data_IF_749936005338
#
_entry.id   IF_749936005338
#
_cell.length_a   1.000
_cell.length_b   1.000
_cell.length_c   1.000
_cell.angle_alpha   90.00
_cell.angle_beta   90.00
_cell.angle_gamma   90.00
#
_symmetry.space_group_name_H-M   'P 1'
#
loop_
_entity.id
_entity.type
_entity.pdbx_description
1 polymer ?
#
# COMPACT_ATOMS: atom_id res chain seq x y z
N UNK A 1 5.79 8.50 -5.51
CA UNK A 1 5.23 8.40 -4.44
C UNK A 1 4.64 7.46 -3.94
N UNK A 2 4.98 7.28 -2.37
CA UNK A 2 4.72 6.14 -1.76
C UNK A 2 3.86 5.96 -0.66
N UNK A 3 3.23 4.88 -0.36
CA UNK A 3 2.32 4.61 0.17
C UNK A 3 2.54 3.86 1.49
N UNK A 4 2.01 4.69 2.82
CA UNK A 4 2.21 4.33 4.37
C UNK A 4 0.74 3.31 4.42
N UNK A 5 1.23 2.79 6.21
CA UNK A 5 0.08 1.69 6.42
C UNK A 5 -1.17 2.50 7.07
N UNK A 6 -1.03 3.71 7.12
CA UNK A 6 -2.04 4.68 7.55
C UNK A 6 -3.00 4.85 5.84
N UNK A 7 -2.52 4.60 5.16
CA UNK A 7 -2.87 5.09 3.90
C UNK A 7 -3.75 3.72 3.57
N UNK A 8 -3.06 2.75 3.26
CA UNK A 8 -3.59 1.37 3.30
C UNK A 8 -4.89 1.22 4.09
N UNK A 9 -4.94 1.46 5.63
CA UNK A 9 -5.55 1.35 6.97
C UNK A 9 -6.88 1.74 5.84
N UNK A 10 -6.69 3.15 5.48
CA UNK A 10 -7.91 4.08 4.91
C UNK A 10 -8.13 4.07 3.83
N UNK A 11 -7.93 2.66 2.51
CA UNK A 11 -8.17 2.84 1.42
C UNK A 11 -8.51 1.15 1.85
N UNK A 12 -8.12 0.32 2.57
CA UNK A 12 -8.85 -1.37 2.53
C UNK A 12 -9.56 -1.93 3.15
N UNK A 13 -9.74 -0.26 4.67
CA UNK A 13 -10.71 -0.77 5.84
C UNK A 13 -9.97 -1.53 6.75
N UNK A 14 -8.89 -2.06 6.53
CA UNK A 14 -8.28 -3.35 7.45
C UNK A 14 -7.35 -2.42 8.41
N UNK A 15 -7.49 -3.62 9.28
CA UNK A 15 -6.38 -2.62 11.07
C UNK A 15 -5.27 -2.64 10.19
N UNK A 16 -4.56 -1.32 11.05
CA UNK A 16 -3.20 -0.83 11.17
C UNK A 16 -2.52 -2.43 11.18
N UNK A 17 -2.19 -2.59 11.91
CA UNK A 17 -1.52 -3.96 11.68
C UNK A 17 -1.33 -5.28 10.62
N UNK A 18 -2.88 -5.27 9.77
CA UNK A 18 -2.97 -6.32 9.10
C UNK A 18 -2.60 -5.22 7.52
N UNK A 19 -2.91 -4.12 7.81
CA UNK A 19 -2.22 -2.71 6.82
C UNK A 19 -0.41 -3.05 6.42
N UNK A 20 0.18 -3.32 7.87
CA UNK A 20 1.59 -3.31 7.73
C UNK A 20 2.33 -4.70 7.25
N UNK A 21 0.97 -5.42 7.40
CA UNK A 21 1.66 -7.22 6.95
C UNK A 21 1.54 -7.21 5.43
N UNK A 22 0.27 -6.42 4.78
CA UNK A 22 0.02 -6.65 3.29
C UNK A 22 0.83 -5.78 2.84
N UNK A 23 1.91 -5.05 3.14
CA UNK A 23 3.18 -3.79 2.60
C UNK A 23 4.16 -4.70 2.61
N UNK A 24 4.36 -5.53 3.96
CA UNK A 24 5.24 -6.66 3.90
C UNK A 24 4.90 -7.31 2.94
N UNK A 25 3.82 -7.99 2.57
CA UNK A 25 3.64 -9.28 1.65
C UNK A 25 3.86 -8.35 -0.04
N UNK A 26 3.44 -7.46 0.07
CA UNK A 26 3.97 -6.41 -1.33
C UNK A 26 5.41 -5.99 -1.74
N UNK A 27 5.87 -6.07 -1.06
CA UNK A 27 7.39 -5.89 -0.60
C UNK A 27 8.26 -7.11 -1.06
N UNK A 28 7.84 -8.26 -0.53
CA UNK A 28 8.34 -9.84 -0.23
C UNK A 28 7.84 -10.45 -1.91
N UNK A 29 6.52 -10.01 -2.57
CA UNK A 29 6.62 -10.68 -3.52
C UNK A 29 7.23 -9.46 -5.03
N UNK A 30 7.37 -8.65 -4.97
CA UNK A 30 8.40 -7.60 -5.82
C UNK A 30 9.63 -7.63 -5.31
N UNK A 31 10.16 -8.74 -4.55
CA UNK A 31 11.61 -8.78 -3.89
C UNK A 31 12.22 -7.63 -3.69
N UNK A 32 11.06 -6.29 -3.09
CA UNK A 32 11.88 -5.40 -1.99
C UNK A 32 13.15 -5.40 -1.19
N UNK A 33 14.02 -4.85 -0.95
CA UNK A 33 14.35 -4.79 0.50
C UNK A 33 13.31 -4.60 1.13
N UNK A 34 14.21 -4.69 3.05
CA UNK A 34 12.97 -4.46 3.57
C UNK A 34 12.32 -3.04 4.38
N UNK A 35 13.56 -2.01 3.96
CA UNK A 35 14.01 -0.99 4.07
C UNK A 35 13.07 0.50 2.47
N UNK A 36 12.95 -0.43 1.69
CA UNK A 36 12.31 -0.18 0.44
C UNK A 36 10.47 0.36 0.35
N UNK A 37 10.52 1.51 0.01
CA UNK A 37 8.88 1.55 0.10
C UNK A 37 8.66 0.87 -0.75
N UNK A 38 6.85 0.97 -0.83
CA UNK A 38 5.91 0.53 -1.93
C UNK A 38 5.40 1.66 -2.40
N UNK A 39 5.22 1.90 -3.64
CA UNK A 39 4.62 2.87 -4.29
C UNK A 39 2.78 2.59 -4.45
N UNK A 40 2.39 3.87 -4.49
CA UNK A 40 1.22 4.21 -5.02
C UNK A 40 0.79 2.76 -6.41
N UNK A 41 1.53 3.05 -7.12
CA UNK A 41 1.34 2.36 -8.30
C UNK A 41 1.44 0.73 -8.00
N UNK A 42 2.50 0.74 -7.06
CA UNK A 42 2.95 -1.16 -6.83
C UNK A 42 1.61 -1.54 -6.22
N UNK A 43 1.38 -0.70 -5.56
CA UNK A 43 0.00 -1.20 -4.15
C UNK A 43 -1.17 -1.40 -5.06
N UNK A 44 -1.28 -0.59 -6.22
CA UNK A 44 -2.77 -0.66 -6.75
C UNK A 44 -2.33 -1.72 -7.78
N UNK A 45 -1.56 -1.93 -8.80
CA UNK A 45 -1.02 -3.19 -8.98
C UNK A 45 -1.17 -4.34 -8.93
N UNK A 46 -0.71 -4.65 -7.20
CA UNK A 46 -0.74 -6.10 -6.73
C UNK A 46 -2.53 -5.69 -6.30
N UNK A 47 -3.30 -4.88 -5.48
CA UNK A 47 -4.56 -4.74 -5.09
C UNK A 47 -6.18 -4.81 -6.10
N UNK A 48 -5.06 -4.62 -7.17
CA UNK A 48 -5.96 -4.55 -8.46
C UNK A 48 -7.30 -3.49 -8.37
N UNK A 49 -7.05 -2.69 -7.27
CA UNK A 49 -7.33 -1.34 -7.31
C UNK A 49 -7.33 -0.14 -7.87
N UNK A 50 -8.28 1.04 -8.50
CA UNK A 50 -7.67 1.91 -9.50
C UNK A 50 -6.97 3.15 -8.85
N UNK A 51 -5.92 3.38 -9.52
CA UNK A 51 -5.46 4.99 -8.42
C UNK A 51 -6.40 5.95 -8.19
N UNK A 52 -6.82 5.84 -9.51
CA UNK A 52 -8.35 6.98 -8.72
C UNK A 52 -9.03 6.94 -7.88
N UNK A 53 -9.44 5.72 -7.36
CA UNK A 53 -9.76 5.23 -6.03
C UNK A 53 -8.96 5.54 -4.97
N UNK A 54 -7.66 5.34 -5.51
CA UNK A 54 -6.89 5.34 -3.71
C UNK A 54 -6.06 6.86 -3.90
N UNK A 55 -5.98 7.93 -4.53
CA UNK A 55 -5.14 9.07 -4.66
C UNK A 55 -5.80 9.67 -3.71
N UNK A 56 -7.56 10.07 -3.78
CA UNK A 56 -8.06 10.68 -2.88
C UNK A 56 -8.38 10.40 -1.68
N UNK A 57 -8.51 9.21 -0.98
CA UNK A 57 -7.41 8.70 -0.10
C UNK A 57 -6.74 9.14 0.82
N UNK A 58 -5.70 9.14 0.29
CA UNK A 58 -4.33 9.21 0.52
C UNK A 58 -4.24 10.95 0.69
N UNK A 59 -4.30 11.18 2.15
CA UNK A 59 -4.17 12.67 2.05
C UNK A 59 -2.79 12.77 3.04
N UNK A 60 -2.04 13.78 2.84
CA UNK A 60 -0.60 14.44 2.92
C UNK A 60 -0.92 14.81 4.18
#
# INVERSE_FOLDING_TARGET
MCIYPKDVKCVTGKSYRQSIRLLQKIRKELNKLQNEFVSIEEFCQYTSLKIEQVNPLIIG
#
